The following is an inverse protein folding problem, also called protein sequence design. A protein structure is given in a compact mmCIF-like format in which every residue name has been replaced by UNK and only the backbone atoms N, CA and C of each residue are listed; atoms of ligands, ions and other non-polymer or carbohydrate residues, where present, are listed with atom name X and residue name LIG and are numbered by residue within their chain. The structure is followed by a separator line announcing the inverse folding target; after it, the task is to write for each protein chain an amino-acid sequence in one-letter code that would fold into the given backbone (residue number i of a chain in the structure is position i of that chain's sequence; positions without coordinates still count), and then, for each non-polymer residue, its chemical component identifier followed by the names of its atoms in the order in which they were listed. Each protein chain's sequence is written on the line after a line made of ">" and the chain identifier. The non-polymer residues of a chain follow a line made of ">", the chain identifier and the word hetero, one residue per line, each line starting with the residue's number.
data_IF_729850533902
#
_entry.id   IF_729850533902
#
_cell.length_a   1.000
_cell.length_b   1.000
_cell.length_c   1.000
_cell.angle_alpha   90.00
_cell.angle_beta   90.00
_cell.angle_gamma   90.00
#
_symmetry.space_group_name_H-M   'P 1'
#
loop_
_entity.id
_entity.type
_entity.pdbx_description
1 polymer ?
#
# COMPACT_ATOMS: atom_id res chain seq x y z
N UNK A 1 17.26 -26.71 23.25
CA UNK A 1 17.42 -24.83 22.79
C UNK A 1 16.71 -24.63 21.43
N UNK A 2 15.65 -25.19 20.67
CA UNK A 2 14.71 -25.22 19.99
C UNK A 2 13.76 -23.68 20.31
N UNK A 3 13.14 -23.86 21.77
CA UNK A 3 12.58 -23.50 22.04
C UNK A 3 12.50 -22.03 21.70
N UNK A 4 14.11 -21.27 22.50
CA UNK A 4 14.44 -19.94 23.00
C UNK A 4 14.73 -19.94 21.59
N UNK A 5 15.47 -20.05 20.46
CA UNK A 5 15.30 -19.75 18.92
C UNK A 5 14.02 -19.18 18.73
N UNK A 6 12.93 -19.79 18.55
CA UNK A 6 11.70 -19.68 18.27
C UNK A 6 11.01 -18.76 18.97
N UNK A 7 11.73 -18.18 20.01
CA UNK A 7 10.72 -17.08 21.04
C UNK A 7 11.84 -15.77 20.55
N UNK A 8 12.63 -16.00 20.30
CA UNK A 8 13.88 -14.71 19.67
C UNK A 8 13.66 -14.48 18.14
N UNK A 9 13.06 -15.64 17.37
CA UNK A 9 12.37 -14.85 16.26
C UNK A 9 10.96 -14.68 15.97
N UNK A 10 10.60 -15.01 17.49
CA UNK A 10 9.01 -14.48 16.99
C UNK A 10 8.79 -13.02 17.79
N UNK A 11 9.80 -13.09 18.65
CA UNK A 11 10.25 -10.89 19.43
C UNK A 11 10.58 -10.27 18.14
N UNK A 12 11.70 -10.79 17.44
CA UNK A 12 12.54 -10.03 16.06
C UNK A 12 11.33 -9.83 15.18
N UNK A 13 10.75 -10.86 14.68
CA UNK A 13 9.35 -10.59 13.40
C UNK A 13 8.36 -9.65 13.58
N UNK A 14 8.08 -9.62 15.50
CA UNK A 14 6.68 -8.52 15.84
C UNK A 14 7.81 -7.05 15.80
N UNK A 15 9.25 -7.08 15.96
CA UNK A 15 9.23 -5.83 16.29
C UNK A 15 9.78 -5.35 14.35
N UNK A 16 10.05 -6.49 13.89
CA UNK A 16 9.73 -6.02 12.42
C UNK A 16 9.05 -5.51 11.33
N UNK A 17 7.45 -6.23 12.17
CA UNK A 17 6.54 -5.89 11.37
C UNK A 17 5.81 -4.29 12.52
N UNK A 18 6.41 -3.89 13.11
CA UNK A 18 6.08 -2.67 13.50
C UNK A 18 6.93 -1.78 13.49
N UNK A 19 8.27 -1.79 13.06
CA UNK A 19 9.22 -1.37 12.44
C UNK A 19 8.77 -0.87 10.62
N UNK A 20 7.81 -1.85 9.96
CA UNK A 20 7.96 -1.76 8.91
C UNK A 20 6.14 -0.93 8.47
N UNK A 21 5.65 -0.98 9.95
CA UNK A 21 4.70 -0.28 10.02
C UNK A 21 4.62 1.42 10.35
N UNK A 22 5.80 1.57 11.22
CA UNK A 22 6.03 3.18 11.25
C UNK A 22 6.64 3.65 10.22
N UNK A 23 7.45 2.60 9.33
CA UNK A 23 8.24 3.51 8.11
C UNK A 23 7.20 3.37 7.15
N UNK A 24 6.26 3.09 7.41
CA UNK A 24 5.07 2.79 5.85
C UNK A 24 3.91 4.24 6.11
N UNK A 25 3.72 4.22 7.33
CA UNK A 25 2.67 5.43 7.68
C UNK A 25 3.46 6.50 8.44
N UNK A 26 2.93 7.73 7.57
CA UNK A 26 2.70 8.94 8.46
C UNK A 26 3.00 9.05 9.40
N UNK A 27 4.01 9.96 10.40
CA UNK A 27 3.44 10.63 11.48
C UNK A 27 2.66 11.08 12.29
N UNK A 28 1.66 11.68 11.22
CA UNK A 28 0.64 12.10 11.06
C UNK A 28 -0.93 11.25 11.04
N UNK A 29 -0.69 10.08 10.85
CA UNK A 29 -1.50 9.09 10.38
C UNK A 29 -1.52 8.08 11.54
N UNK A 30 -0.03 7.80 12.17
CA UNK A 30 0.21 7.41 13.36
C UNK A 30 -0.18 7.79 14.63
N UNK A 31 -0.41 9.13 14.93
CA UNK A 31 -0.45 9.61 15.72
C UNK A 31 -2.09 9.48 15.82
N UNK A 32 -2.96 10.04 14.84
CA UNK A 32 -4.29 9.77 14.76
C UNK A 32 -4.69 8.18 15.30
N UNK A 33 -4.36 7.22 14.79
CA UNK A 33 -4.33 5.68 15.15
C UNK A 33 -3.74 5.58 16.64
N UNK A 34 -3.10 6.18 17.30
CA UNK A 34 -2.89 6.24 18.27
C UNK A 34 -3.79 6.73 19.68
N UNK A 35 -4.61 7.68 19.10
CA UNK A 35 -5.89 8.48 20.04
C UNK A 35 -6.99 7.49 19.38
N UNK A 36 -6.91 6.73 18.74
CA UNK A 36 -8.20 5.89 19.15
C UNK A 36 -8.24 4.53 19.71
N UNK A 37 -9.72 4.27 20.18
CA UNK A 37 -9.54 3.29 21.59
C UNK A 37 -9.93 2.31 21.48
N UNK A 38 -10.86 2.01 20.55
CA UNK A 38 -11.21 0.38 19.53
C UNK A 38 -10.68 0.04 18.32
N UNK A 39 -10.19 -1.56 17.96
CA UNK A 39 -9.94 -1.73 16.99
C UNK A 39 -10.86 -1.16 15.80
N UNK A 40 -12.00 -1.13 15.66
CA UNK A 40 -13.20 -1.07 15.12
C UNK A 40 -12.69 0.57 14.45
N UNK A 41 -12.74 1.24 15.69
CA UNK A 41 -11.98 2.42 14.96
C UNK A 41 -11.06 2.80 13.77
N UNK A 42 -9.46 2.15 14.44
CA UNK A 42 -8.60 2.23 13.78
C UNK A 42 -8.83 1.73 12.42
N UNK A 43 -10.01 0.33 12.02
CA UNK A 43 -9.66 -0.11 10.85
C UNK A 43 -10.59 0.94 9.59
N UNK A 44 -11.76 1.26 10.75
CA UNK A 44 -13.00 2.39 9.45
C UNK A 44 -11.82 3.61 9.28
N UNK A 45 -11.00 3.87 10.31
CA UNK A 45 -10.03 5.17 9.80
C UNK A 45 -9.14 4.61 8.90
N UNK A 46 -8.23 3.80 8.79
CA UNK A 46 -7.42 3.13 7.85
C UNK A 46 -8.58 3.27 6.42
N UNK A 47 -9.47 2.46 6.70
CA UNK A 47 -10.57 2.64 5.31
C UNK A 47 -11.13 3.69 4.62
N UNK A 48 -10.99 5.00 5.42
CA UNK A 48 -11.36 6.18 4.96
C UNK A 48 -10.16 6.89 4.44
N UNK A 49 -9.39 6.56 5.32
CA UNK A 49 -8.06 7.35 4.98
C UNK A 49 -7.11 7.28 3.68
N UNK A 50 -7.73 5.86 3.41
CA UNK A 50 -6.97 5.07 1.91
C UNK A 50 -8.10 4.79 1.09
N UNK A 51 -9.29 4.98 1.69
CA UNK A 51 -10.32 5.12 0.48
C UNK A 51 -10.08 6.24 -0.79
N UNK A 52 -9.13 6.82 -0.45
CA UNK A 52 -8.59 7.64 -1.45
C UNK A 52 -7.80 7.03 -2.20
N UNK A 53 -7.04 5.63 -1.89
CA UNK A 53 -6.24 4.39 -2.86
C UNK A 53 -7.41 3.66 -4.03
N UNK A 54 -8.56 3.69 -3.57
CA UNK A 54 -9.47 3.41 -4.95
C UNK A 54 -9.47 4.26 -5.59
N UNK A 55 -9.56 5.42 -5.65
CA UNK A 55 -9.86 6.64 -6.15
C UNK A 55 -8.23 6.63 -7.23
N UNK A 56 -7.52 6.79 -6.07
CA UNK A 56 -6.09 7.06 -7.00
C UNK A 56 -5.84 5.47 -7.44
N UNK A 57 -6.14 4.54 -7.37
CA UNK A 57 -5.49 3.71 -8.37
C UNK A 57 -6.75 3.80 -9.61
N UNK A 58 -7.90 3.88 -9.80
CA UNK A 58 -9.21 4.23 -10.63
C UNK A 58 -8.48 5.51 -11.49
N UNK A 59 -7.90 6.51 -10.97
CA UNK A 59 -7.16 7.61 -11.63
C UNK A 59 -5.73 7.51 -12.27
N UNK A 60 -4.99 6.49 -12.09
CA UNK A 60 -4.07 5.64 -12.42
C UNK A 60 -3.95 5.24 -13.39
N UNK A 61 -4.89 3.64 -13.29
CA UNK A 61 -5.57 3.29 -14.50
C UNK A 61 -6.20 3.79 -15.65
N UNK A 62 -6.72 5.24 -15.20
CA UNK A 62 -7.22 6.09 -16.69
C UNK A 62 -5.97 6.86 -17.11
N UNK A 63 -5.47 6.85 -16.66
CA UNK A 63 -3.92 7.61 -17.33
C UNK A 63 -3.29 6.64 -17.89
N UNK A 64 -3.18 5.28 -17.09
CA UNK A 64 -2.70 4.48 -17.99
C UNK A 64 -3.14 3.84 -19.35
N UNK A 65 -4.33 3.97 -19.63
CA UNK A 65 -5.52 3.54 -20.09
C UNK A 65 -5.76 4.96 -21.11
N UNK A 66 -5.34 5.77 -21.19
CA UNK A 66 -5.12 7.26 -22.18
C UNK A 66 -3.64 7.62 -22.77
N UNK A 67 -2.69 6.94 -21.63
CA UNK A 67 -0.87 6.33 -22.51
C UNK A 67 -1.09 5.50 -23.51
N UNK A 68 -1.62 4.28 -23.11
CA UNK A 68 -1.96 3.36 -24.06
C UNK A 68 -2.72 3.74 -25.40
N UNK A 69 -3.25 4.55 -25.32
CA UNK A 69 -4.26 4.85 -26.41
C UNK A 69 -3.82 6.03 -27.30
N UNK A 70 -2.88 6.77 -26.47
CA UNK A 70 -1.92 7.89 -27.40
C UNK A 70 -0.86 6.85 -28.02
N UNK A 71 -0.71 6.01 -27.17
CA UNK A 71 0.43 5.03 -27.89
C UNK A 71 0.58 4.21 -28.91
N UNK A 72 -1.31 4.46 -29.06
CA UNK A 72 -1.63 3.44 -30.37
C UNK A 72 -0.71 3.70 -31.71
N UNK A 73 -0.42 2.25 -31.85
CA UNK A 73 -0.06 2.19 -33.26
C UNK A 73 -0.62 2.73 -34.69
N UNK A 74 -0.24 3.15 -35.24
CA UNK A 74 -1.29 3.21 -36.77
C UNK A 74 -1.68 2.24 -37.16
N UNK A 75 -2.65 1.83 -37.55
CA UNK A 75 -3.39 0.77 -38.14
C UNK A 75 -2.53 0.20 -39.70
N UNK A 76 -1.28 0.95 -39.84
CA UNK A 76 0.33 0.39 -40.45
C UNK A 76 1.03 0.18 -39.94
N UNK A 77 0.74 0.11 -39.16
CA UNK A 77 2.33 -0.01 -38.27
C UNK A 77 2.17 -1.58 -37.83
N UNK A 78 3.28 -2.42 -37.84
CA UNK A 78 3.97 -3.43 -37.48
C UNK A 78 4.61 -3.11 -36.23
N UNK A 79 4.23 -4.84 -35.38
CA UNK A 79 4.82 -4.73 -34.18
C UNK A 79 6.42 -4.59 -34.44
N UNK A 80 7.18 -5.15 -35.79
CA UNK A 80 8.96 -4.59 -35.68
C UNK A 80 9.19 -3.17 -36.04
N UNK A 81 8.13 -2.83 -36.32
CA UNK A 81 8.64 -0.98 -36.62
C UNK A 81 8.44 -0.15 -35.60
N UNK A 82 8.03 -0.61 -34.47
CA UNK A 82 7.66 -0.10 -33.05
C UNK A 82 8.43 -0.68 -31.92
#
# INVERSE_FOLDING_TARGET
>A
MTQIKSHKERKTKKSKAKACLFATLSTTIFTRIMSLKFVKDVWDYLKEEYAGDERIRGMQSLNLIREFELHRMKDSETIKEY
#
